data_IF_188444419053
#
_entry.id   IF_188444419053
#
_cell.length_a   1.000
_cell.length_b   1.000
_cell.length_c   1.000
_cell.angle_alpha   90.00
_cell.angle_beta   90.00
_cell.angle_gamma   90.00
#
_symmetry.space_group_name_H-M   'P 1'
#
loop_
_entity.id
_entity.type
_entity.pdbx_description
1 polymer ?
#
# COMPACT_ATOMS: atom_id res chain seq x y z
N UNK A 1 -1.28 -17.76 11.65
CA UNK A 1 -1.31 -16.52 11.43
C UNK A 1 -1.25 -15.25 12.61
N UNK A 2 -1.14 -15.47 13.43
CA UNK A 2 -0.77 -13.78 14.59
C UNK A 2 0.72 -14.20 14.20
N UNK A 3 1.81 -14.97 14.19
CA UNK A 3 2.89 -15.12 13.97
C UNK A 3 3.22 -14.69 12.68
N UNK A 4 2.86 -14.91 11.40
CA UNK A 4 2.81 -14.22 10.19
C UNK A 4 2.19 -12.80 10.21
N UNK A 5 1.21 -12.21 10.78
CA UNK A 5 1.05 -11.02 11.04
C UNK A 5 2.47 -10.15 11.18
N UNK A 6 2.91 -11.36 12.39
CA UNK A 6 3.90 -10.25 13.47
C UNK A 6 5.27 -10.18 12.09
N UNK A 7 5.18 -10.75 12.02
CA UNK A 7 6.84 -10.68 10.77
C UNK A 7 6.17 -10.11 9.47
N UNK A 8 5.10 -9.94 8.81
CA UNK A 8 5.07 -9.03 8.40
C UNK A 8 5.08 -7.94 8.38
N UNK A 9 4.61 -7.27 9.83
CA UNK A 9 4.26 -5.75 10.15
C UNK A 9 5.80 -5.30 10.24
N UNK A 10 6.66 -6.11 10.76
CA UNK A 10 7.88 -5.63 10.91
C UNK A 10 7.63 -5.47 12.82
N UNK A 11 7.46 -3.79 12.88
CA UNK A 11 6.89 -3.41 14.22
C UNK A 11 5.65 -3.21 14.48
N UNK A 12 5.21 -3.82 15.71
CA UNK A 12 3.59 -3.83 15.75
C UNK A 12 3.35 -3.44 17.11
N UNK A 13 2.19 -3.42 17.28
CA UNK A 13 1.11 -3.35 18.47
C UNK A 13 0.53 -4.67 18.30
N UNK A 14 0.29 -5.10 19.70
CA UNK A 14 -0.83 -6.34 19.72
C UNK A 14 -2.42 -5.88 18.66
N UNK A 15 -3.12 -5.00 18.92
CA UNK A 15 -3.93 -4.68 18.54
C UNK A 15 -4.05 -4.73 16.73
N UNK A 16 -2.80 -4.74 15.81
CA UNK A 16 -2.00 -4.78 14.69
C UNK A 16 -2.47 -5.76 14.31
N UNK A 17 -2.06 -6.95 14.91
CA UNK A 17 -1.58 -8.62 14.77
C UNK A 17 -3.28 -9.01 13.88
N UNK A 18 -4.26 -8.30 14.61
CA UNK A 18 -5.64 -9.21 14.02
C UNK A 18 -6.35 -8.69 12.65
N UNK A 19 -5.81 -7.69 12.83
CA UNK A 19 -6.71 -6.84 11.60
C UNK A 19 -5.82 -7.08 10.73
N UNK A 20 -4.44 -7.96 10.56
CA UNK A 20 -4.19 -8.00 9.01
C UNK A 20 -4.40 -8.79 8.38
N UNK A 21 -4.96 -10.18 9.12
CA UNK A 21 -5.87 -11.17 8.47
C UNK A 21 -7.54 -11.07 9.04
N UNK A 22 -7.76 -10.30 9.50
CA UNK A 22 -8.92 -10.20 9.66
C UNK A 22 -9.52 -10.99 10.39
N UNK A 23 -8.55 -11.27 11.85
CA UNK A 23 -8.82 -12.29 12.64
C UNK A 23 -9.97 -11.98 13.77
N UNK A 24 -11.42 -12.74 13.75
CA UNK A 24 -12.00 -12.76 14.94
C UNK A 24 -11.40 -12.91 16.22
N UNK A 25 -11.65 -12.06 17.04
CA UNK A 25 -11.57 -12.18 18.55
C UNK A 25 -9.79 -13.64 19.15
N UNK A 26 -8.90 -12.90 18.37
CA UNK A 26 -7.53 -13.95 18.24
C UNK A 26 -7.27 -13.54 20.05
N UNK A 27 -6.92 -14.13 20.80
CA UNK A 27 -6.06 -14.14 21.79
C UNK A 27 -4.96 -13.44 22.46
N UNK A 28 -4.92 -12.53 21.85
CA UNK A 28 -3.44 -11.36 21.85
C UNK A 28 -2.37 -11.94 22.63
N UNK A 29 -2.92 -11.50 23.78
CA UNK A 29 -2.17 -11.10 25.45
C UNK A 29 -1.50 -12.14 25.52
N UNK A 30 -2.38 -13.83 25.79
CA UNK A 30 -1.83 -14.78 25.70
C UNK A 30 -0.41 -15.51 24.48
N UNK A 31 -0.76 -15.11 23.77
CA UNK A 31 0.00 -14.96 22.65
C UNK A 31 1.33 -13.93 22.51
N UNK A 32 1.40 -13.00 22.80
CA UNK A 32 2.31 -11.85 23.08
C UNK A 32 3.53 -13.05 23.92
N UNK A 33 2.79 -13.30 25.83
CA UNK A 33 3.28 -13.42 26.33
C UNK A 33 4.26 -14.59 26.46
N UNK A 34 3.85 -15.83 25.51
CA UNK A 34 4.21 -16.91 25.02
C UNK A 34 5.36 -16.53 24.29
N UNK A 35 5.31 -16.07 22.96
CA UNK A 35 6.14 -15.15 22.01
C UNK A 35 7.20 -14.53 22.75
N UNK A 36 7.07 -13.68 23.62
CA UNK A 36 7.93 -12.82 24.46
C UNK A 36 9.12 -13.68 24.83
N UNK A 37 8.59 -15.08 25.84
CA UNK A 37 9.04 -15.43 26.75
C UNK A 37 9.87 -16.72 25.83
N UNK A 38 9.54 -17.12 24.50
CA UNK A 38 10.31 -17.33 23.46
C UNK A 38 11.32 -16.78 22.77
N UNK A 39 11.24 -15.22 23.27
CA UNK A 39 12.22 -14.70 22.72
C UNK A 39 11.88 -14.23 20.86
N UNK A 40 10.89 -14.68 20.66
CA UNK A 40 10.38 -14.46 19.22
C UNK A 40 9.77 -13.21 19.14
N UNK A 41 9.62 -12.49 19.68
CA UNK A 41 9.13 -10.59 19.93
C UNK A 41 10.25 -10.04 21.01
N UNK A 42 10.52 -9.22 20.50
CA UNK A 42 11.84 -8.33 21.20
C UNK A 42 10.96 -7.19 21.38
N UNK A 43 10.77 -6.15 22.78
CA UNK A 43 10.60 -5.01 22.89
C UNK A 43 11.35 -4.08 22.56
N UNK A 44 10.92 -2.92 21.73
CA UNK A 44 11.52 -1.95 20.97
C UNK A 44 10.50 -0.81 21.32
N UNK A 45 11.24 0.92 21.08
CA UNK A 45 11.00 2.12 21.61
C UNK A 45 10.91 2.49 20.04
N UNK A 46 10.10 3.17 19.56
CA UNK A 46 10.27 4.22 18.80
C UNK A 46 9.68 5.47 18.99
N UNK A 47 10.38 6.29 19.05
CA UNK A 47 10.21 7.68 19.09
C UNK A 47 9.36 8.40 19.14
N UNK A 48 8.46 8.46 17.69
CA UNK A 48 6.77 8.81 17.55
C UNK A 48 5.87 7.88 18.41
N UNK A 49 6.35 6.86 17.73
CA UNK A 49 4.93 5.37 18.58
C UNK A 49 4.71 5.08 19.66
N UNK A 50 6.30 5.14 20.54
CA UNK A 50 6.26 4.70 21.83
C UNK A 50 6.89 3.37 21.69
N UNK A 51 6.47 2.29 22.27
CA UNK A 51 6.67 0.64 23.15
C UNK A 51 6.00 0.33 21.86
N UNK A 52 6.63 -0.47 21.10
CA UNK A 52 6.05 -1.72 20.20
C UNK A 52 6.84 -2.96 20.63
N UNK A 53 6.49 -3.99 19.28
CA UNK A 53 7.34 -5.34 19.44
C UNK A 53 7.95 -5.63 18.13
N UNK A 54 9.34 -5.91 18.01
CA UNK A 54 9.51 -6.67 16.52
C UNK A 54 9.51 -7.65 16.87
N UNK A 55 9.19 -8.54 15.60
CA UNK A 55 9.37 -10.00 15.17
C UNK A 55 10.84 -10.30 15.26
N UNK A 56 11.52 -11.37 15.60
CA UNK A 56 12.99 -11.51 16.32
C UNK A 56 13.58 -11.54 14.43
N UNK A 57 13.16 -12.27 13.88
CA UNK A 57 13.48 -12.59 12.42
C UNK A 57 13.82 -11.39 11.69
N UNK A 58 13.44 -10.80 12.22
CA UNK A 58 13.74 -9.05 11.47
C UNK A 58 14.71 -8.15 12.55
N UNK A 59 15.35 -8.49 13.48
CA UNK A 59 16.19 -8.39 14.05
C UNK A 59 17.43 -7.35 13.44
N UNK A 60 17.90 -8.30 12.47
CA UNK A 60 19.24 -8.25 11.82
C UNK A 60 18.81 -6.76 10.96
N UNK A 61 17.31 -6.46 10.65
CA UNK A 61 17.43 -5.32 9.70
C UNK A 61 17.07 -4.08 10.56
N UNK A 62 17.39 -4.01 12.09
CA UNK A 62 16.95 -3.05 13.01
C UNK A 62 18.08 -2.36 12.79
N UNK A 63 19.60 -2.65 13.40
CA UNK A 63 20.54 -2.09 13.15
C UNK A 63 20.80 -1.48 11.78
N UNK A 64 20.36 -1.54 10.49
CA UNK A 64 20.21 -1.26 9.10
C UNK A 64 19.02 0.58 9.07
N UNK A 65 17.66 -0.22 10.04
CA UNK A 65 17.08 0.93 10.13
C UNK A 65 17.51 1.99 10.84
N UNK A 66 18.41 1.36 11.92
CA UNK A 66 18.98 2.77 12.86
C UNK A 66 20.12 3.55 11.97
N UNK A 67 20.48 2.82 11.13
CA UNK A 67 21.58 3.59 10.43
C UNK A 67 20.76 4.46 9.28
N UNK A 68 20.46 4.32 8.50
CA UNK A 68 19.09 5.05 7.83
C UNK A 68 19.47 3.91 6.37
N UNK A 69 19.70 2.96 6.62
CA UNK A 69 20.27 1.49 5.48
C UNK A 69 19.08 0.76 4.95
N UNK A 70 17.65 1.25 5.22
CA UNK A 70 16.62 0.08 4.87
C UNK A 70 16.34 1.09 3.41
N UNK A 71 16.10 0.45 2.27
CA UNK A 71 15.55 0.97 1.36
C UNK A 71 14.70 0.32 0.54
N UNK A 72 13.37 0.88 0.83
CA UNK A 72 12.58 0.13 -0.15
C UNK A 72 12.43 0.95 -1.85
N UNK A 73 12.16 -0.45 -2.26
CA UNK A 73 12.36 -0.40 -3.28
C UNK A 73 11.13 -0.73 -4.62
N UNK A 74 9.66 -1.54 -4.16
CA UNK A 74 8.85 -1.67 -4.58
C UNK A 74 7.97 -0.70 -4.69
N UNK A 75 7.32 -0.77 -5.97
CA UNK A 75 6.14 -0.20 -6.17
C UNK A 75 4.89 -0.81 -7.02
N UNK A 76 3.72 -0.75 -5.86
CA UNK A 76 2.48 -1.30 -6.17
C UNK A 76 1.26 -0.20 -6.15
N UNK A 77 0.66 -1.15 -6.94
CA UNK A 77 -1.00 -0.84 -7.37
C UNK A 77 -1.78 -1.60 -5.92
N UNK A 78 -2.02 -0.87 -4.35
CA UNK A 78 -2.63 -1.85 -3.90
C UNK A 78 -4.45 -1.93 -3.65
N UNK A 79 -4.61 -2.99 -2.95
CA UNK A 79 -5.89 -3.23 -3.10
C UNK A 79 -6.41 -2.44 -2.03
N UNK A 80 -8.03 -2.03 -2.69
CA UNK A 80 -8.67 -1.56 -0.51
C UNK A 80 -8.56 -2.38 0.43
N UNK A 81 -7.97 -3.20 0.05
CA UNK A 81 -8.12 -4.37 1.04
C UNK A 81 -7.08 -4.37 1.33
N UNK A 82 -5.96 -3.88 1.08
CA UNK A 82 -4.38 -4.69 1.22
C UNK A 82 -3.93 -4.07 2.73
N UNK A 83 -3.37 -5.39 3.86
CA UNK A 83 -3.20 -4.92 5.38
C UNK A 83 -2.03 -3.77 5.28
N UNK A 84 -1.60 -3.02 3.98
CA UNK A 84 -1.30 -1.73 4.41
C UNK A 84 -2.16 -0.60 4.54
N UNK A 85 -3.06 -0.15 4.04
CA UNK A 85 -4.04 0.54 4.07
C UNK A 85 -5.45 0.29 4.79
N UNK A 86 -5.56 -0.81 5.16
CA UNK A 86 -6.79 -1.24 5.22
C UNK A 86 -7.40 -1.08 6.79
N UNK A 87 -6.17 -0.99 8.05
CA UNK A 87 -6.34 -0.29 9.08
C UNK A 87 -5.94 1.06 9.00
N UNK A 88 -6.99 1.71 8.90
CA UNK A 88 -7.22 3.71 8.73
C UNK A 88 -6.20 3.67 9.75
N UNK A 89 -5.97 3.52 10.89
CA UNK A 89 -5.48 4.16 11.60
C UNK A 89 -4.08 4.14 11.48
N UNK A 90 -3.56 2.99 11.53
CA UNK A 90 -2.59 2.72 11.17
C UNK A 90 -1.91 3.29 10.06
N UNK A 91 -2.66 3.59 9.22
CA UNK A 91 -2.35 4.24 7.41
C UNK A 91 -2.06 5.62 8.05
N UNK A 92 -2.84 6.30 8.65
CA UNK A 92 -2.47 7.35 9.17
C UNK A 92 -1.72 7.65 9.92
N UNK A 93 -1.21 6.93 10.45
CA UNK A 93 -0.05 6.90 11.59
C UNK A 93 1.40 6.56 11.29
N UNK A 94 1.09 6.01 10.31
CA UNK A 94 2.23 5.42 9.50
C UNK A 94 2.93 6.10 7.93
N UNK A 95 1.49 6.25 7.67
CA UNK A 95 1.93 7.05 6.00
C UNK A 95 1.15 8.38 5.90
N UNK A 96 0.95 8.94 6.66
CA UNK A 96 -0.14 10.11 6.86
C UNK A 96 -1.20 10.33 5.36
N UNK A 97 -2.08 9.06 5.36
CA UNK A 97 -2.28 8.22 4.68
C UNK A 97 -3.62 8.06 5.06
N UNK A 98 -4.84 9.26 5.07
CA UNK A 98 -5.93 9.34 5.17
C UNK A 98 -7.02 8.65 3.88
N UNK A 99 -7.64 7.13 4.58
CA UNK A 99 -8.13 6.30 3.30
C UNK A 99 -9.94 5.76 3.37
N UNK A 100 -10.62 6.06 2.21
CA UNK A 100 -12.12 5.31 2.21
C UNK A 100 -12.60 4.64 1.12
N UNK A 101 -12.89 4.02 1.21
CA UNK A 101 -13.61 3.29 -0.27
C UNK A 101 -14.43 4.22 -0.23
N UNK A 102 -15.14 4.81 -1.20
CA UNK A 102 -16.16 5.91 -1.57
C UNK A 102 -17.31 5.17 -2.82
N UNK A 103 -17.70 3.79 -2.89
CA UNK A 103 -18.43 2.82 -3.76
C UNK A 103 -19.41 2.79 -3.21
N UNK A 104 -19.66 3.48 -1.84
CA UNK A 104 -20.52 3.17 -1.73
C UNK A 104 -21.12 4.67 -1.64
N UNK A 105 -19.97 5.66 -1.98
CA UNK A 105 -20.84 7.14 -1.36
C UNK A 105 -21.24 7.57 -2.98
N UNK A 106 -22.37 8.52 -2.87
CA UNK A 106 -22.91 8.74 -3.71
C UNK A 106 -22.09 9.45 -4.65
N UNK A 107 -22.36 9.50 -6.43
CA UNK A 107 -21.17 10.70 -7.27
C UNK A 107 -21.03 11.82 -6.65
N UNK A 108 -21.96 12.64 -6.74
CA UNK A 108 -21.60 14.11 -6.24
C UNK A 108 -20.94 14.18 -5.32
N UNK A 109 -20.73 13.39 -4.58
CA UNK A 109 -20.27 13.66 -2.79
C UNK A 109 -18.84 12.82 -3.00
N UNK A 110 -18.37 12.39 -3.83
CA UNK A 110 -16.96 11.31 -4.23
C UNK A 110 -15.77 12.46 -3.92
N UNK A 111 -14.82 12.10 -3.21
CA UNK A 111 -13.57 12.84 -3.68
C UNK A 111 -12.56 12.27 -4.65
N UNK A 112 -12.81 11.26 -4.45
CA UNK A 112 -11.61 10.49 -5.26
C UNK A 112 -12.35 9.89 -6.40
N UNK A 113 -13.27 9.35 -6.48
CA UNK A 113 -13.67 8.03 -7.28
C UNK A 113 -14.48 7.53 -6.74
N UNK A 114 -14.99 5.63 -7.47
CA UNK A 114 -15.92 5.09 -6.94
C UNK A 114 -14.66 3.72 -6.16
N UNK A 115 -13.72 3.07 -7.44
CA UNK A 115 -12.89 2.22 -7.02
C UNK A 115 -11.84 2.98 -6.49
N UNK A 116 -11.48 3.65 -5.67
CA UNK A 116 -10.08 4.02 -5.68
C UNK A 116 -9.24 3.03 -5.13
N UNK A 117 -7.82 2.91 -5.99
CA UNK A 117 -6.41 2.28 -5.05
C UNK A 117 -5.61 3.13 -4.39
N UNK A 118 -4.61 2.87 -3.56
CA UNK A 118 -4.15 3.25 -3.48
C UNK A 118 -2.37 3.05 -3.85
N UNK A 119 -1.61 4.01 -4.66
CA UNK A 119 -0.40 3.83 -5.02
C UNK A 119 0.71 3.72 -4.22
N UNK A 120 1.54 2.70 -4.17
CA UNK A 120 2.73 2.30 -3.38
C UNK A 120 3.54 3.04 -4.12
N UNK A 121 4.55 3.47 -3.62
CA UNK A 121 5.61 3.71 -4.14
C UNK A 121 7.15 3.68 -3.33
N UNK A 122 8.34 2.77 -3.22
CA UNK A 122 9.89 2.79 -2.46
C UNK A 122 9.00 3.27 -1.03
N UNK A 123 7.92 2.67 -0.25
CA UNK A 123 7.46 2.57 0.88
C UNK A 123 6.88 4.10 1.37
N UNK A 124 6.54 4.48 0.70
CA UNK A 124 5.17 6.13 0.72
C UNK A 124 3.92 5.58 -0.25
N UNK A 125 3.13 6.18 0.29
CA UNK A 125 1.86 5.92 -0.30
C UNK A 125 1.23 7.52 -0.73
N UNK A 126 2.24 7.42 -2.35
CA UNK A 126 1.98 8.49 -3.37
C UNK A 126 1.11 8.89 -3.14
N UNK A 127 0.06 8.22 -3.45
CA UNK A 127 -1.69 9.06 -4.44
C UNK A 127 -2.28 7.59 -4.13
N UNK A 128 -3.22 7.81 -4.92
CA UNK A 128 -4.87 7.60 -5.22
C UNK A 128 -4.85 7.74 -6.66
N UNK A 129 -5.67 5.96 -7.22
CA UNK A 129 -6.22 6.00 -9.10
C UNK A 129 -7.50 5.75 -8.66
N UNK A 130 -9.25 6.19 -9.41
CA UNK A 130 -9.90 5.37 -9.59
C UNK A 130 -9.75 4.87 -11.04
N UNK A 131 -10.06 3.23 -11.18
CA UNK A 131 -9.43 2.65 -12.06
C UNK A 131 -10.80 1.67 -12.58
N UNK A 132 -11.18 1.10 -13.97
CA UNK A 132 -11.93 0.30 -14.18
C UNK A 132 -11.57 -0.78 -15.10
N UNK A 133 -11.60 -1.81 -15.10
CA UNK A 133 -11.44 -3.43 -15.71
C UNK A 133 -12.26 -3.37 -16.73
N UNK A 134 -12.05 -2.92 -17.99
CA UNK A 134 -13.39 -3.09 -19.07
C UNK A 134 -12.98 -4.58 -19.50
N UNK A 135 -13.67 -5.59 -19.19
CA UNK A 135 -12.93 -7.58 -19.40
C UNK A 135 -13.44 -7.74 -21.01
N UNK A 136 -13.97 -7.13 -21.56
CA UNK A 136 -14.96 -7.46 -22.99
C UNK A 136 -13.82 -6.61 -24.29
N UNK A 137 -13.16 -5.30 -23.71
CA UNK A 137 -12.43 -4.93 -24.38
C UNK A 137 -10.76 -5.46 -24.10
N UNK A 138 -10.83 -5.56 -22.58
CA UNK A 138 -9.21 -5.75 -22.63
C UNK A 138 -8.84 -4.59 -22.16
N UNK A 139 -9.23 -3.63 -21.41
CA UNK A 139 -8.83 -2.06 -21.24
C UNK A 139 -9.16 -1.96 -19.92
N UNK A 140 -7.79 -1.51 -19.08
CA UNK A 140 -7.74 -1.05 -17.80
C UNK A 140 -7.90 0.55 -17.79
N UNK A 141 -9.20 1.48 -17.85
CA UNK A 141 -9.08 2.63 -17.71
C UNK A 141 -8.70 2.89 -16.25
N UNK A 142 -7.88 3.79 -16.01
CA UNK A 142 -7.25 4.73 -14.94
C UNK A 142 -8.42 6.22 -15.08
N UNK A 143 -9.88 6.31 -14.87
CA UNK A 143 -10.48 7.76 -14.47
C UNK A 143 -9.96 8.86 -14.17
N UNK A 144 -9.40 8.61 -13.08
CA UNK A 144 -8.59 9.54 -12.56
C UNK A 144 -7.44 9.08 -11.55
N UNK A 145 -6.59 9.80 -11.66
CA UNK A 145 -5.37 9.63 -10.60
C UNK A 145 -5.02 11.27 -9.75
N UNK A 146 -4.73 10.83 -8.68
CA UNK A 146 -4.56 11.73 -7.38
C UNK A 146 -2.84 11.81 -7.06
N UNK A 147 -2.15 12.37 -6.68
CA UNK A 147 -0.88 12.43 -5.97
C UNK A 147 -1.55 12.96 -4.66
N UNK A 148 -1.08 12.34 -3.33
CA UNK A 148 -0.54 13.47 -2.10
C UNK A 148 0.08 14.56 -1.70
N UNK A 149 -0.46 15.38 -0.80
CA UNK A 149 -0.10 16.73 -0.90
C UNK A 149 1.67 16.19 -1.09
N UNK A 150 2.16 17.63 -1.72
CA UNK A 150 3.67 17.97 -1.69
C UNK A 150 4.70 16.95 -2.27
N UNK A 151 3.84 15.37 -2.79
CA UNK A 151 4.67 14.97 -3.89
C UNK A 151 4.82 15.32 -5.16
N UNK A 152 5.53 15.04 -5.82
CA UNK A 152 6.22 16.17 -7.15
C UNK A 152 6.53 14.94 -7.83
N UNK A 153 6.01 15.00 -9.38
CA UNK A 153 5.49 14.42 -10.42
C UNK A 153 7.65 13.93 -11.31
N UNK A 154 8.46 13.19 -10.12
CA UNK A 154 9.49 13.07 -10.61
C UNK A 154 9.70 11.98 -11.71
N UNK A 155 10.92 11.70 -12.35
CA UNK A 155 10.80 11.13 -13.70
C UNK A 155 11.03 9.58 -12.87
N UNK A 156 11.22 9.12 -11.39
CA UNK A 156 11.65 8.00 -11.17
C UNK A 156 10.36 7.90 -10.77
N UNK A 157 9.24 8.69 -10.12
CA UNK A 157 8.08 8.34 -9.21
C UNK A 157 7.11 7.50 -10.68
N UNK A 158 7.10 8.47 -11.72
CA UNK A 158 6.39 7.81 -12.89
C UNK A 158 6.55 6.97 -13.62
N UNK A 159 8.09 6.20 -13.57
CA UNK A 159 8.38 5.14 -13.81
C UNK A 159 7.63 3.88 -13.17
N UNK A 160 8.01 4.58 -11.87
CA UNK A 160 7.50 3.31 -10.72
C UNK A 160 6.26 3.18 -10.80
N UNK A 161 5.49 4.36 -10.55
CA UNK A 161 3.64 3.99 -11.49
C UNK A 161 3.19 3.69 -12.22
N UNK A 162 4.36 3.66 -13.18
CA UNK A 162 4.13 3.26 -14.90
C UNK A 162 3.77 1.88 -15.04
N UNK A 163 5.16 2.04 -14.30
CA UNK A 163 5.42 0.13 -14.31
C UNK A 163 3.73 -0.55 -13.56
N UNK A 164 4.02 -0.17 -11.87
CA UNK A 164 3.07 -0.58 -11.45
C UNK A 164 1.54 -0.53 -11.36
N UNK A 165 0.92 0.17 -12.55
CA UNK A 165 0.15 0.38 -13.00
C UNK A 165 0.20 -1.26 -14.06
N UNK A 166 0.95 -1.44 -14.49
CA UNK A 166 0.94 -1.87 -15.77
C UNK A 166 1.00 -3.68 -15.60
N UNK A 167 1.46 -3.65 -14.38
CA UNK A 167 1.73 -4.62 -13.37
C UNK A 167 0.35 -5.63 -12.91
N UNK A 168 -0.34 -4.18 -12.48
CA UNK A 168 -1.82 -4.50 -11.67
C UNK A 168 -2.82 -5.05 -12.93
N UNK A 169 -2.27 -3.97 -14.21
CA UNK A 169 -3.15 -4.13 -15.58
C UNK A 169 -2.89 -5.89 -16.41
N UNK A 170 -1.91 -6.03 -16.35
CA UNK A 170 -1.16 -7.50 -16.57
C UNK A 170 -1.77 -8.44 -15.97
N UNK A 171 -1.83 -8.10 -14.40
CA UNK A 171 -2.65 -9.14 -13.16
C UNK A 171 -4.30 -9.16 -13.81
N UNK A 172 -4.74 -8.03 -14.24
CA UNK A 172 -5.98 -8.45 -14.39
C UNK A 172 -6.50 -8.63 -16.25
N UNK A 173 -5.59 -9.26 -16.86
CA UNK A 173 -5.23 -9.48 -18.41
C UNK A 173 -6.00 -8.35 -18.92
N UNK A 174 -5.67 -7.48 -18.86
CA UNK A 174 -5.48 -6.04 -19.75
C UNK A 174 -4.40 -5.80 -20.89
N UNK A 175 -4.92 -5.64 -21.88
CA UNK A 175 -3.70 -5.52 -22.71
C UNK A 175 -3.55 -4.32 -23.13
N UNK A 176 -4.56 -2.90 -22.50
CA UNK A 176 -3.98 -1.65 -22.17
C UNK A 176 -4.51 -1.40 -21.41
N UNK A 177 -3.79 0.35 -21.25
CA UNK A 177 -3.92 0.78 -19.66
C UNK A 177 -4.56 2.65 -21.03
N UNK A 178 -5.65 2.89 -19.97
CA UNK A 178 -6.25 4.55 -20.66
C UNK A 178 -5.84 5.63 -19.59
N UNK A 179 -5.30 6.59 -19.73
CA UNK A 179 -5.37 7.39 -18.79
C UNK A 179 -6.73 8.82 -18.69
N UNK A 180 -7.74 8.96 -17.77
CA UNK A 180 -8.41 10.28 -17.52
C UNK A 180 -7.33 11.44 -17.34
N UNK A 181 -8.29 11.48 -16.25
CA UNK A 181 -7.57 12.79 -15.50
C UNK A 181 -6.29 12.50 -14.78
N UNK A 182 -5.45 12.92 -15.00
CA UNK A 182 -3.89 12.36 -14.63
C UNK A 182 -3.26 14.13 -13.69
N UNK A 183 -3.04 14.67 -12.18
CA UNK A 183 -2.10 15.46 -12.09
C UNK A 183 -1.03 16.45 -13.37
N UNK A 184 -1.00 17.58 -13.62
CA UNK A 184 0.37 18.08 -13.89
C UNK A 184 1.40 17.60 -13.84
N UNK A 185 2.06 17.25 -15.13
CA UNK A 185 3.65 16.70 -15.03
C UNK A 185 4.08 15.25 -15.16
N UNK A 186 2.50 14.38 -14.65
CA UNK A 186 2.80 12.86 -14.53
C UNK A 186 2.24 12.55 -15.64
N UNK A 187 2.96 11.16 -16.55
CA UNK A 187 2.57 11.08 -18.09
C UNK A 187 2.24 11.77 -19.00
N UNK A 188 3.25 12.82 -19.33
CA UNK A 188 3.36 13.98 -20.38
C UNK A 188 3.36 13.57 -21.76
N UNK A 189 4.24 12.52 -21.54
CA UNK A 189 4.48 11.42 -22.97
C UNK A 189 3.57 10.66 -23.52
N UNK A 190 2.66 10.11 -22.40
CA UNK A 190 1.45 9.14 -22.61
C UNK A 190 0.32 9.15 -22.42
N UNK A 191 -0.37 10.47 -22.39
CA UNK A 191 -1.77 11.00 -21.90
C UNK A 191 -2.88 10.24 -22.14
N UNK A 192 -2.91 9.43 -23.22
CA UNK A 192 -3.80 8.42 -23.71
C UNK A 192 -3.75 7.07 -23.30
N UNK A 193 -2.74 7.00 -22.37
CA UNK A 193 -2.42 5.19 -22.07
C UNK A 193 -1.04 4.90 -22.98
N UNK A 194 -1.20 3.71 -22.43
CA UNK A 194 -0.54 2.66 -23.29
C UNK A 194 -0.58 1.62 -23.87
N UNK A 195 -0.21 0.49 -24.62
CA UNK A 195 -0.59 -0.94 -24.42
C UNK A 195 0.48 -1.43 -23.76
N UNK A 196 -0.01 -2.68 -22.98
CA UNK A 196 0.61 -3.72 -22.50
C UNK A 196 1.33 -5.19 -23.26
N UNK A 197 1.96 -4.79 -23.63
CA UNK A 197 3.08 -6.22 -24.36
C UNK A 197 2.49 -8.00 -23.59
N UNK A 198 1.99 -8.48 -24.39
CA UNK A 198 1.70 -9.98 -23.90
C UNK A 198 2.81 -10.80 -23.13
N UNK A 199 3.11 -11.28 -22.02
CA UNK A 199 3.59 -11.25 -21.36
C UNK A 199 3.92 -12.64 -22.35
N UNK A 200 5.39 -12.95 -22.52
CA UNK A 200 5.99 -13.70 -23.14
C UNK A 200 6.18 -15.02 -22.41
#
# INVERSE_FOLDING_TARGET
MLDNSARSLGIFREQWLADYYRLKRPALAAWREARAEQQQIIAVHVEKLGNLWLHADLLPLLERALAGKLTATHSAVLSPFDPVVWDRKRAEQLFDFSYRLECYTPAPKRQYGYFVLPLLHRGQLVGRMDAKMHRQTGILEVISLWLQEGIKPTTMLQKGLRQAITDFASWQQATRVTLGRCPQGLFTDCRTGWEIDPVA
#
